data_IF_733499246551
#
_entry.id   IF_733499246551
#
_cell.length_a   1.000
_cell.length_b   1.000
_cell.length_c   1.000
_cell.angle_alpha   90.00
_cell.angle_beta   90.00
_cell.angle_gamma   90.00
#
_symmetry.space_group_name_H-M   'P 1'
#
loop_
_entity.id
_entity.type
_entity.pdbx_description
1 polymer ?
#
# COMPACT_ATOMS: atom_id res chain seq x y z
N UNK A 1 -31.32 6.26 -1.50
CA UNK A 1 -30.50 5.07 -2.60
C UNK A 1 -28.91 5.84 -2.65
N UNK A 2 -28.16 5.19 -2.16
CA UNK A 2 -26.35 5.72 -2.72
C UNK A 2 -26.42 6.14 -4.07
N UNK A 3 -25.60 7.39 -4.35
CA UNK A 3 -25.96 8.07 -5.69
C UNK A 3 -25.09 7.49 -6.51
N UNK A 4 -23.69 6.54 -6.05
CA UNK A 4 -23.10 5.91 -7.04
C UNK A 4 -23.29 4.35 -6.79
N UNK A 5 -22.55 3.92 -7.53
CA UNK A 5 -22.61 2.02 -7.28
C UNK A 5 -21.61 1.32 -8.08
N UNK A 6 -20.97 0.24 -7.56
CA UNK A 6 -19.51 0.01 -8.11
C UNK A 6 -20.14 -0.96 -9.14
N UNK A 7 -18.81 -0.81 -10.07
CA UNK A 7 -19.13 -1.59 -11.09
C UNK A 7 -18.77 -3.46 -10.81
N UNK A 8 -19.19 -4.02 -11.20
CA UNK A 8 -18.26 -5.64 -10.91
C UNK A 8 -17.07 -5.69 -10.72
N UNK A 9 -16.25 -5.82 -9.65
CA UNK A 9 -15.09 -6.47 -9.76
C UNK A 9 -14.65 -7.20 -10.28
N UNK A 10 -13.61 -7.02 -11.27
CA UNK A 10 -12.56 -8.04 -12.33
C UNK A 10 -11.84 -8.27 -11.36
N UNK A 11 -10.64 -9.68 -11.94
CA UNK A 11 -9.99 -10.28 -11.15
C UNK A 11 -8.73 -8.86 -11.35
N UNK A 12 -7.33 -8.61 -10.80
CA UNK A 12 -6.53 -7.95 -11.13
C UNK A 12 -5.31 -8.66 -10.77
N UNK A 13 -4.70 -9.96 -11.82
CA UNK A 13 -3.37 -10.77 -11.74
C UNK A 13 -2.24 -9.57 -11.53
N UNK A 14 -2.60 -8.50 -12.02
CA UNK A 14 -1.02 -7.66 -11.45
C UNK A 14 -0.79 -7.73 -10.26
N UNK A 15 -1.88 -7.74 -8.90
CA UNK A 15 -1.90 -7.32 -8.04
C UNK A 15 -1.48 -8.90 -7.27
N UNK A 16 -1.51 -9.81 -7.72
CA UNK A 16 -1.03 -10.89 -7.08
C UNK A 16 0.56 -10.71 -6.81
N UNK A 17 0.60 -11.31 -5.48
CA UNK A 17 0.15 -12.30 -4.79
C UNK A 17 -0.56 -11.68 -3.36
N UNK A 18 -0.94 -10.78 -3.44
CA UNK A 18 -1.60 -9.70 -2.38
C UNK A 18 -2.84 -10.18 -2.48
N UNK A 19 -3.36 -10.40 -4.04
CA UNK A 19 -4.99 -10.32 -4.12
C UNK A 19 -5.04 -11.93 -4.21
N UNK A 20 -4.52 -12.87 -3.83
CA UNK A 20 -4.75 -14.32 -3.99
C UNK A 20 -6.06 -14.88 -2.62
N UNK A 21 -5.73 -13.92 -1.41
CA UNK A 21 -6.55 -14.47 -0.12
C UNK A 21 -7.72 -13.21 0.06
N UNK A 22 -7.63 -11.70 -0.52
CA UNK A 22 -8.64 -10.83 -0.32
C UNK A 22 -8.60 -10.04 -1.75
N UNK A 23 -10.31 -9.49 -1.23
CA UNK A 23 -10.35 -8.58 -3.06
C UNK A 23 -9.70 -7.32 -2.72
N UNK A 24 -9.22 -6.67 -3.90
CA UNK A 24 -8.07 -5.77 -4.06
C UNK A 24 -9.07 -4.25 -3.21
N UNK A 25 -10.70 -4.34 -3.16
CA UNK A 25 -11.17 -3.23 -2.34
C UNK A 25 -11.27 -3.51 -1.12
N UNK A 26 -10.79 -4.27 -0.22
CA UNK A 26 -10.89 -4.35 1.25
C UNK A 26 -9.12 -4.22 1.26
N UNK A 27 -8.38 -3.96 -0.02
CA UNK A 27 -7.07 -3.99 0.43
C UNK A 27 -6.35 -2.83 1.93
N UNK A 28 -5.87 -2.58 2.80
CA UNK A 28 -5.96 -1.38 3.63
C UNK A 28 -4.29 -0.75 2.89
N UNK A 29 -5.24 0.10 2.75
CA UNK A 29 -3.57 1.47 2.37
C UNK A 29 -4.10 2.26 3.38
N UNK A 30 -3.09 2.83 3.86
CA UNK A 30 -2.40 3.67 5.27
C UNK A 30 -3.76 2.95 6.47
N UNK A 31 -3.60 1.80 6.52
CA UNK A 31 -4.63 1.07 7.44
C UNK A 31 -6.12 1.33 7.48
N UNK A 32 -6.28 1.62 6.30
CA UNK A 32 -7.90 2.18 6.01
C UNK A 32 -7.96 1.27 4.45
N UNK A 33 -9.03 0.40 4.27
CA UNK A 33 -9.58 -0.22 3.13
C UNK A 33 -10.21 0.79 1.74
N UNK A 34 -9.10 0.14 0.57
CA UNK A 34 -9.64 1.37 -0.32
C UNK A 34 -11.15 1.41 -0.84
N UNK A 35 -12.26 0.47 -0.56
CA UNK A 35 -13.13 0.77 -0.69
C UNK A 35 -13.65 2.07 0.35
N UNK A 36 -13.25 2.33 2.01
CA UNK A 36 -13.54 3.38 2.34
C UNK A 36 -12.61 4.89 1.88
N UNK A 37 -11.24 4.60 1.51
CA UNK A 37 -10.92 6.16 0.72
C UNK A 37 -12.29 6.48 -0.41
N UNK A 38 -12.58 5.94 -1.38
CA UNK A 38 -13.48 5.58 -2.35
C UNK A 38 -14.29 6.16 -1.61
N UNK A 39 -15.01 5.34 -0.71
CA UNK A 39 -16.31 6.33 0.15
C UNK A 39 -15.92 8.27 0.80
N UNK A 40 -15.31 7.95 1.44
CA UNK A 40 -14.86 9.18 1.52
C UNK A 40 -14.66 9.89 0.30
N UNK A 41 -13.41 9.49 -0.69
CA UNK A 41 -13.59 10.73 -1.46
C UNK A 41 -15.21 10.99 -2.56
N UNK A 42 -16.23 10.04 -2.13
CA UNK A 42 -17.28 10.13 -2.52
C UNK A 42 -18.12 11.10 -2.01
N UNK A 43 -17.86 11.32 -0.94
CA UNK A 43 -18.82 12.07 0.36
C UNK A 43 -19.24 13.10 -0.05
N UNK A 44 -19.61 14.15 -0.87
CA UNK A 44 -19.37 14.93 -1.72
C UNK A 44 -21.62 15.33 -1.87
N UNK A 45 -21.60 16.30 -1.93
CA UNK A 45 -23.66 16.25 -2.44
C UNK A 45 -22.95 16.10 -4.28
N UNK A 46 -24.20 15.29 -4.29
CA UNK A 46 -24.58 14.01 -5.32
C UNK A 46 -25.60 15.09 -6.17
N UNK A 47 -25.65 15.36 -7.70
CA UNK A 47 -26.92 15.79 -8.37
C UNK A 47 -27.98 14.58 -8.12
N UNK A 48 -29.53 15.12 -7.60
CA UNK A 48 -30.55 14.39 -7.15
C UNK A 48 -31.22 13.50 -8.81
N UNK A 49 -31.03 12.29 -7.98
CA UNK A 49 -31.41 11.32 -9.77
C UNK A 49 -30.46 10.76 -10.40
N UNK A 50 -29.16 11.00 -10.16
CA UNK A 50 -27.84 10.65 -10.93
C UNK A 50 -27.21 9.29 -9.80
N UNK A 51 -27.06 8.49 -11.23
CA UNK A 51 -26.19 7.15 -10.49
C UNK A 51 -24.68 7.09 -11.44
N UNK A 52 -23.97 7.38 -10.45
CA UNK A 52 -22.05 7.26 -11.18
C UNK A 52 -22.08 5.77 -10.94
N UNK A 53 -21.45 5.17 -12.03
CA UNK A 53 -20.74 3.98 -11.85
C UNK A 53 -18.94 3.99 -11.47
N UNK A 54 -18.46 3.62 -10.31
CA UNK A 54 -16.81 3.47 -9.81
C UNK A 54 -16.73 2.07 -9.95
N UNK A 55 -15.19 2.47 -10.80
CA UNK A 55 -14.21 1.30 -11.07
C UNK A 55 -14.29 0.82 -8.95
N UNK A 56 -14.31 -0.66 -8.92
CA UNK A 56 -13.95 -0.72 -7.68
C UNK A 56 -12.85 -0.89 -7.04
N UNK A 57 -11.54 -1.13 -8.36
CA UNK A 57 -10.03 -0.49 -7.83
C UNK A 57 -9.40 0.68 -8.35
N UNK A 58 -9.74 1.83 -8.31
CA UNK A 58 -10.10 3.20 -8.61
C UNK A 58 -9.29 3.66 -7.12
N UNK A 59 -8.32 4.07 -7.01
CA UNK A 59 -8.16 5.32 -6.43
C UNK A 59 -8.26 6.61 -6.89
N UNK A 60 -8.87 7.01 -5.91
CA UNK A 60 -10.11 8.66 -6.32
C UNK A 60 -9.09 9.66 -5.19
N UNK A 61 -9.25 10.60 -6.08
CA UNK A 61 -8.85 11.87 -5.04
C UNK A 61 -9.79 12.75 -4.72
N UNK A 62 -10.02 12.99 -3.91
CA UNK A 62 -11.64 14.22 -3.59
C UNK A 62 -11.41 15.22 -4.68
N UNK A 63 -10.60 16.06 -4.80
CA UNK A 63 -10.60 16.85 -6.14
C UNK A 63 -10.55 16.17 -7.41
N UNK A 64 -9.99 15.01 -8.15
CA UNK A 64 -10.96 15.01 -9.10
C UNK A 64 -11.96 14.46 -9.14
N UNK A 65 -12.41 13.85 -8.31
CA UNK A 65 -14.08 13.49 -8.17
C UNK A 65 -15.19 14.98 -8.10
N UNK A 66 -14.35 15.83 -7.27
CA UNK A 66 -15.50 17.26 -7.02
C UNK A 66 -15.45 17.77 -8.52
N UNK A 67 -14.04 17.55 -9.24
CA UNK A 67 -13.79 18.61 -10.78
C UNK A 67 -14.59 17.98 -11.80
N UNK A 68 -15.04 16.32 -11.56
CA UNK A 68 -15.72 15.35 -12.57
C UNK A 68 -17.27 15.64 -12.20
N UNK A 69 -17.47 15.98 -10.86
CA UNK A 69 -19.20 15.86 -10.14
C UNK A 69 -19.39 17.79 -10.88
N UNK A 70 -18.68 18.43 -10.94
CA UNK A 70 -19.03 20.29 -11.64
C UNK A 70 -19.07 20.11 -13.07
N UNK A 71 -18.89 19.00 -13.63
CA UNK A 71 -18.91 19.22 -15.41
C UNK A 71 -19.72 18.11 -15.46
N UNK A 72 -21.64 18.56 -15.43
CA UNK A 72 -22.57 17.58 -15.32
C UNK A 72 -22.68 17.19 -16.78
N UNK A 73 -21.92 17.48 -17.99
CA UNK A 73 -21.90 16.80 -19.07
C UNK A 73 -20.92 15.42 -19.18
N UNK A 74 -19.96 15.67 -18.63
CA UNK A 74 -19.11 15.09 -18.54
C UNK A 74 -19.25 13.39 -18.82
N UNK A 75 -19.15 12.19 -19.39
CA UNK A 75 -19.00 10.68 -19.86
C UNK A 75 -18.11 10.27 -18.73
N UNK A 76 -17.39 10.28 -18.59
CA UNK A 76 -16.24 9.98 -17.46
C UNK A 76 -15.19 10.55 -16.94
N UNK A 77 -14.83 10.10 -16.09
CA UNK A 77 -13.56 10.46 -15.47
C UNK A 77 -12.10 9.07 -15.59
N UNK A 78 -11.32 9.25 -16.32
CA UNK A 78 -10.29 8.70 -16.60
C UNK A 78 -8.57 9.14 -16.16
N UNK A 79 -8.42 7.92 -15.64
CA UNK A 79 -6.42 8.17 -15.35
C UNK A 79 -5.29 9.17 -16.53
N UNK A 80 -4.46 8.94 -16.22
CA UNK A 80 -3.16 9.32 -17.14
C UNK A 80 -3.08 8.82 -18.30
N UNK A 81 -3.77 7.36 -18.05
CA UNK A 81 -3.44 6.45 -18.97
C UNK A 81 -4.65 6.22 -20.13
N UNK A 82 -5.88 6.90 -19.85
CA UNK A 82 -7.25 7.11 -20.13
C UNK A 82 -7.72 5.87 -19.78
N UNK A 83 -7.55 5.54 -18.77
CA UNK A 83 -8.47 4.02 -18.02
C UNK A 83 -9.58 4.39 -17.39
N UNK A 84 -10.78 4.15 -17.35
CA UNK A 84 -12.09 4.57 -16.77
C UNK A 84 -11.73 4.02 -14.73
N UNK A 85 -12.43 5.75 -14.30
CA UNK A 85 -12.21 5.51 -13.06
C UNK A 85 -13.66 5.55 -12.52
N UNK A 86 -14.44 6.10 -12.92
CA UNK A 86 -16.13 6.80 -12.83
C UNK A 86 -16.93 6.87 -13.89
N UNK A 87 -18.04 6.82 -14.26
CA UNK A 87 -19.11 6.72 -15.56
C UNK A 87 -19.79 7.09 -15.36
N UNK A 88 -21.08 8.09 -15.96
CA UNK A 88 -22.04 8.69 -15.75
C UNK A 88 -22.50 7.42 -17.10
N UNK A 89 -23.50 6.68 -16.84
CA UNK A 89 -24.33 6.07 -17.76
C UNK A 89 -25.11 6.73 -18.67
N UNK A 90 -24.81 6.37 -19.73
CA UNK A 90 -25.71 7.10 -20.59
C UNK A 90 -25.13 9.01 -21.50
N UNK A 91 -24.16 8.98 -20.76
CA UNK A 91 -23.74 10.31 -20.99
C UNK A 91 -22.64 9.91 -22.41
N UNK A 92 -22.68 11.24 -23.23
CA UNK A 92 -22.14 11.38 -24.39
C UNK A 92 -20.98 12.37 -24.48
N UNK A 93 -21.19 13.12 -23.24
CA UNK A 93 -19.96 14.30 -23.13
C UNK A 93 -19.06 14.25 -22.66
N UNK A 94 -17.91 14.99 -23.24
CA UNK A 94 -16.03 15.04 -22.82
C UNK A 94 -16.11 14.20 -21.80
N UNK A 95 -14.93 13.52 -21.90
CA UNK A 95 -14.08 12.95 -20.65
C UNK A 95 -13.05 13.95 -19.70
N UNK A 96 -13.38 13.55 -18.83
CA UNK A 96 -12.60 14.21 -17.51
C UNK A 96 -11.01 13.46 -17.28
N UNK A 97 -9.76 14.04 -17.39
CA UNK A 97 -8.33 13.73 -16.91
C UNK A 97 -8.34 13.83 -15.34
N UNK A 98 -8.07 12.57 -14.53
CA UNK A 98 -7.73 13.26 -13.12
C UNK A 98 -6.32 13.85 -13.20
N UNK A 99 -6.20 14.20 -12.13
CA UNK A 99 -4.81 14.63 -12.23
C UNK A 99 -4.35 13.82 -10.76
N UNK A 100 -4.74 12.99 -9.99
CA UNK A 100 -4.34 12.30 -9.18
C UNK A 100 -4.86 10.85 -8.95
N UNK A 101 -6.08 11.14 -8.88
CA UNK A 101 -6.69 9.56 -9.43
C UNK A 101 -6.18 8.11 -10.40
N UNK A 102 -6.26 7.49 -10.10
CA UNK A 102 -5.49 6.29 -10.95
C UNK A 102 -6.40 4.91 -10.67
N UNK A 103 -6.14 3.96 -11.92
CA UNK A 103 -6.93 2.75 -11.62
C UNK A 103 -5.14 1.70 -10.76
N UNK A 104 -5.81 1.07 -9.94
CA UNK A 104 -4.42 -0.21 -9.22
C UNK A 104 -4.72 -0.81 -10.29
N UNK A 105 -3.45 -1.28 -11.40
CA UNK A 105 -3.35 -2.38 -12.11
C UNK A 105 -2.47 -3.40 -11.21
N UNK A 106 -1.33 -3.14 -10.66
CA UNK A 106 -0.03 -3.69 -10.17
C UNK A 106 0.00 -3.52 -8.73
N UNK A 107 1.06 -4.21 -8.27
CA UNK A 107 0.92 -4.58 -6.50
C UNK A 107 1.60 -3.21 -6.19
N UNK A 108 2.79 -2.84 -6.97
CA UNK A 108 3.59 -1.72 -6.42
C UNK A 108 2.18 0.03 -6.93
N UNK A 109 1.23 -0.16 -7.41
CA UNK A 109 0.01 0.96 -7.36
C UNK A 109 0.22 1.11 -6.09
N UNK A 110 0.10 0.12 -5.11
CA UNK A 110 -0.40 0.30 -3.81
C UNK A 110 0.54 1.09 -3.04
N UNK A 111 1.91 1.20 -3.27
CA UNK A 111 2.82 1.94 -2.93
C UNK A 111 2.54 3.59 -3.39
N UNK A 112 1.70 4.00 -4.04
CA UNK A 112 1.74 5.13 -4.80
C UNK A 112 0.48 5.21 -3.96
N UNK A 113 -0.50 4.77 -3.73
CA UNK A 113 -1.99 4.92 -3.11
C UNK A 113 -2.04 5.46 -1.61
N UNK A 114 -0.74 4.48 -1.00
CA UNK A 114 -0.27 4.42 0.45
C UNK A 114 0.27 6.01 0.96
N UNK A 115 1.13 6.75 -0.55
CA UNK A 115 1.63 7.73 -0.30
C UNK A 115 0.66 9.08 -0.40
N UNK A 116 -0.49 8.86 -1.53
CA UNK A 116 -1.19 9.32 -1.38
C UNK A 116 -2.01 9.60 -0.14
N UNK A 117 -2.85 8.59 0.28
CA UNK A 117 -3.68 8.37 1.58
C UNK A 117 -2.76 8.88 2.72
N UNK A 118 -1.76 8.61 2.84
CA UNK A 118 -0.98 9.35 3.77
C UNK A 118 -0.88 11.00 3.98
N UNK A 119 -0.76 11.48 2.47
CA UNK A 119 -0.49 13.08 2.71
C UNK A 119 -1.87 13.40 2.62
N UNK A 120 -3.27 12.65 2.19
CA UNK A 120 -4.56 13.42 2.10
C UNK A 120 -4.90 13.33 3.36
N UNK A 121 -4.57 12.14 4.44
CA UNK A 121 -4.69 12.11 6.23
C UNK A 121 -4.49 13.62 6.81
N UNK A 122 -6.06 14.15 7.32
CA UNK A 122 -6.13 14.89 7.97
C UNK A 122 -5.48 14.98 9.57
N UNK A 123 -6.30 13.66 10.03
CA UNK A 123 -6.27 13.19 11.55
C UNK A 123 -5.00 12.68 11.71
N UNK A 124 -3.93 13.03 12.41
CA UNK A 124 -3.20 11.99 13.65
C UNK A 124 -3.03 12.17 14.40
N UNK A 125 -3.87 10.56 15.40
CA UNK A 125 -3.71 10.61 16.39
C UNK A 125 -3.01 9.73 17.20
N UNK A 126 -1.68 9.77 18.52
CA UNK A 126 -1.24 8.75 18.93
C UNK A 126 -2.16 8.72 19.98
N UNK A 127 -2.31 7.36 20.34
CA UNK A 127 -2.94 6.27 21.26
C UNK A 127 -2.00 5.37 21.86
N UNK A 128 -0.94 4.98 21.35
CA UNK A 128 -0.47 4.24 22.00
C UNK A 128 0.67 5.08 22.88
N UNK A 129 1.59 3.69 23.69
CA UNK A 129 2.47 4.14 24.78
C UNK A 129 3.71 4.24 23.83
N UNK A 130 4.64 5.18 24.53
CA UNK A 130 5.97 5.55 24.11
C UNK A 130 6.86 5.95 24.76
N UNK A 131 8.41 5.20 24.63
CA UNK A 131 9.75 5.96 25.26
C UNK A 131 10.00 7.27 24.95
N UNK A 132 10.34 8.10 26.54
CA UNK A 132 10.37 9.34 26.34
C UNK A 132 11.84 9.73 24.99
N UNK A 133 12.44 8.84 24.41
CA UNK A 133 13.60 8.65 23.91
C UNK A 133 13.05 8.35 21.83
N UNK A 134 11.84 8.29 22.28
CA UNK A 134 11.08 8.22 20.57
C UNK A 134 11.14 9.38 20.15
N UNK A 135 12.00 9.62 18.88
CA UNK A 135 12.55 10.76 18.05
C UNK A 135 11.50 10.89 16.78
N UNK A 136 10.66 11.99 16.27
CA UNK A 136 9.86 12.12 15.09
C UNK A 136 10.04 13.57 14.11
N UNK A 137 10.56 13.06 13.18
CA UNK A 137 10.78 13.72 12.57
C UNK A 137 9.48 13.59 11.27
N UNK A 138 8.33 14.46 11.22
CA UNK A 138 7.36 14.15 10.48
C UNK A 138 5.88 14.24 11.07
N UNK A 139 5.22 13.23 10.24
CA UNK A 139 3.76 12.89 10.95
C UNK A 139 3.42 11.57 11.13
N UNK A 140 3.45 11.71 12.76
CA UNK A 140 2.95 9.93 13.29
C UNK A 140 1.67 9.66 13.94
N UNK A 141 0.81 8.39 13.19
CA UNK A 141 -0.12 7.99 13.75
C UNK A 141 -0.09 6.86 14.80
N UNK A 142 -0.30 5.98 15.82
CA UNK A 142 -0.47 5.09 16.81
C UNK A 142 -1.61 4.55 17.03
N UNK A 143 -1.74 3.64 16.52
CA UNK A 143 -3.18 2.74 17.22
C UNK A 143 -3.02 2.62 19.26
N UNK A 144 -4.06 1.96 19.41
CA UNK A 144 -4.65 1.99 20.95
C UNK A 144 -3.90 1.03 21.43
N UNK A 145 -2.98 0.40 22.30
CA UNK A 145 -2.32 -0.81 22.83
C UNK A 145 -1.15 -1.06 22.07
N UNK A 146 -0.79 -0.05 21.27
CA UNK A 146 0.85 -0.10 20.81
C UNK A 146 1.76 0.43 21.14
N UNK A 147 3.10 -0.47 21.29
CA UNK A 147 4.07 -0.13 22.56
C UNK A 147 5.14 0.23 21.65
N UNK A 148 6.04 1.57 21.48
CA UNK A 148 7.14 1.84 20.97
C UNK A 148 8.07 1.76 22.19
N UNK A 149 9.08 1.15 21.89
CA UNK A 149 10.30 0.95 22.90
C UNK A 149 11.45 2.21 22.24
N UNK A 150 12.47 2.11 23.27
CA UNK A 150 13.78 3.17 23.33
C UNK A 150 14.28 3.30 22.15
N UNK A 151 14.77 4.47 21.59
CA UNK A 151 15.72 4.43 20.48
C UNK A 151 14.64 4.57 18.84
N UNK A 152 13.91 3.95 18.92
CA UNK A 152 12.50 4.38 17.66
C UNK A 152 12.78 6.20 16.62
N UNK A 153 13.19 5.92 15.94
CA UNK A 153 13.39 6.86 14.92
C UNK A 153 12.01 7.00 13.90
N UNK A 154 11.50 7.88 14.04
CA UNK A 154 10.14 7.99 12.49
C UNK A 154 10.42 9.73 11.74
N UNK A 155 10.88 8.97 10.66
CA UNK A 155 11.04 10.43 9.43
C UNK A 155 10.06 10.45 8.55
N UNK A 156 9.11 11.04 8.33
CA UNK A 156 7.67 11.29 7.16
C UNK A 156 6.73 11.23 7.56
N UNK A 157 5.67 10.33 6.84
CA UNK A 157 4.48 9.65 7.34
C UNK A 157 4.67 8.62 7.80
N UNK A 158 4.33 8.14 8.96
CA UNK A 158 4.21 6.76 9.56
C UNK A 158 2.43 6.88 10.04
N UNK A 159 2.24 5.97 9.81
CA UNK A 159 0.88 5.24 10.32
C UNK A 159 1.34 3.93 10.72
N UNK A 160 0.56 3.63 12.36
CA UNK A 160 0.96 1.87 13.39
C UNK A 160 -0.40 1.72 14.01
N UNK A 161 -0.81 0.55 13.52
CA UNK A 161 -1.24 0.23 13.73
C UNK A 161 -1.85 -0.30 15.73
N UNK A 162 -2.87 -0.76 15.94
CA UNK A 162 -3.13 -0.95 17.10
C UNK A 162 -2.55 -2.39 17.66
N UNK A 163 -2.07 -2.44 19.12
CA UNK A 163 -1.50 -3.59 19.30
C UNK A 163 0.05 -3.96 18.64
N UNK A 164 0.31 -2.89 18.71
CA UNK A 164 1.72 -3.10 18.12
C UNK A 164 2.92 -2.97 18.97
N UNK A 165 4.45 -3.60 18.69
CA UNK A 165 5.16 -3.36 19.58
C UNK A 165 6.09 -3.09 18.34
N UNK A 166 7.02 -1.89 18.33
CA UNK A 166 8.07 -1.22 17.74
C UNK A 166 9.12 -1.16 18.53
N UNK A 167 10.45 -1.57 17.82
CA UNK A 167 11.60 -0.95 18.46
C UNK A 167 12.11 -2.66 19.31
N UNK A 168 13.47 -2.58 20.21
CA UNK A 168 13.89 -1.46 19.69
C UNK A 168 14.85 -0.50 18.89
N UNK A 169 15.69 1.03 18.50
CA UNK A 169 16.29 0.73 18.10
C UNK A 169 16.11 0.65 16.19
N UNK A 170 14.72 1.07 15.93
CA UNK A 170 14.11 1.04 14.39
C UNK A 170 14.21 2.45 13.93
N UNK A 171 14.19 1.72 12.61
CA UNK A 171 14.18 3.25 11.53
C UNK A 171 12.98 3.51 11.05
N UNK A 172 11.59 4.06 11.21
CA UNK A 172 10.76 3.58 10.01
C UNK A 172 10.57 5.20 9.45
N UNK A 173 10.50 5.08 8.11
CA UNK A 173 10.60 6.52 7.40
C UNK A 173 9.92 6.16 5.89
N UNK A 174 9.45 7.66 5.64
CA UNK A 174 9.07 7.94 4.21
C UNK A 174 7.29 7.60 4.23
N UNK A 175 6.87 7.26 3.51
CA UNK A 175 5.17 6.97 3.78
C UNK A 175 4.71 5.26 4.04
N UNK A 176 4.65 5.57 5.48
CA UNK A 176 4.75 3.91 5.85
C UNK A 176 3.87 3.57 6.63
N UNK A 177 3.01 2.25 6.09
CA UNK A 177 1.97 2.00 6.80
C UNK A 177 2.47 0.76 7.33
N UNK A 178 2.05 0.41 8.54
CA UNK A 178 2.44 -0.72 9.65
C UNK A 178 0.31 -1.28 10.01
N UNK A 179 0.39 -2.61 9.80
CA UNK A 179 -0.96 -2.76 10.43
C UNK A 179 -1.25 -3.10 11.73
N UNK A 180 -2.00 -3.87 12.61
CA UNK A 180 -2.53 -4.17 13.66
C UNK A 180 -2.01 -5.54 14.22
N UNK A 181 -1.31 -5.75 15.73
CA UNK A 181 -0.56 -6.54 15.84
C UNK A 181 0.85 -7.09 15.48
N UNK A 182 1.19 -5.72 14.70
CA UNK A 182 2.85 -6.11 14.57
C UNK A 182 3.83 -6.32 15.80
N UNK A 183 4.73 -6.88 14.81
CA UNK A 183 6.05 -6.54 14.81
C UNK A 183 6.94 -6.01 14.60
N UNK A 184 7.55 -5.07 14.84
CA UNK A 184 8.89 -4.32 14.38
C UNK A 184 9.40 -4.27 14.86
N UNK A 185 10.98 -5.40 15.25
CA UNK A 185 11.81 -5.71 16.16
C UNK A 185 13.19 -4.57 16.27
N UNK A 186 14.52 -5.02 16.80
CA UNK A 186 15.67 -4.70 17.28
C UNK A 186 16.01 -4.78 15.69
N UNK A 187 16.43 -2.76 15.40
CA UNK A 187 17.60 -2.42 14.32
C UNK A 187 17.03 -3.48 12.93
N UNK A 188 15.50 -2.40 12.70
CA UNK A 188 14.87 -3.02 11.54
C UNK A 188 14.95 -1.65 11.13
N UNK A 189 15.00 -1.27 9.82
CA UNK A 189 14.62 -0.09 9.17
C UNK A 189 13.39 -0.75 8.37
N UNK A 190 12.25 -0.05 8.22
CA UNK A 190 11.13 -0.17 7.62
C UNK A 190 10.95 1.29 6.52
N UNK A 191 10.96 1.88 4.96
CA UNK A 191 11.41 2.42 4.55
C UNK A 191 9.92 2.59 3.33
N UNK A 192 8.79 3.54 3.17
CA UNK A 192 8.20 3.68 1.78
C UNK A 192 7.56 2.47 1.86
N UNK A 193 6.59 1.26 2.83
CA UNK A 193 6.50 0.39 2.62
C UNK A 193 5.10 0.01 3.45
N UNK A 194 4.24 -0.79 2.67
CA UNK A 194 2.82 -1.68 3.34
C UNK A 194 3.47 -2.60 4.21
N UNK A 195 3.31 -2.79 5.31
CA UNK A 195 3.36 -3.98 6.46
C UNK A 195 1.62 -4.31 6.88
N UNK A 196 1.37 -5.69 5.93
CA UNK A 196 -0.16 -5.59 6.68
C UNK A 196 -0.46 -6.43 8.25
N UNK A 197 -1.57 -6.78 8.70
CA UNK A 197 -1.96 -7.14 9.76
C UNK A 197 -1.04 -7.95 10.53
N UNK A 198 -0.73 -8.37 11.95
CA UNK A 198 -0.23 -9.47 12.16
C UNK A 198 1.11 -9.86 11.49
N UNK A 199 2.06 -9.10 11.26
CA UNK A 199 3.55 -9.29 10.21
C UNK A 199 4.49 -8.94 11.48
N UNK A 200 5.73 -9.85 11.18
CA UNK A 200 6.57 -9.90 12.50
C UNK A 200 7.65 -9.53 11.27
N UNK A 201 8.68 -8.50 11.67
CA UNK A 201 9.64 -8.20 11.00
C UNK A 201 10.36 -7.92 11.97
N UNK A 202 10.98 -9.10 12.92
CA UNK A 202 12.12 -9.06 14.61
C UNK A 202 13.27 -8.69 14.56
N UNK A 203 14.32 -9.00 13.22
CA UNK A 203 15.30 -8.35 14.02
C UNK A 203 16.46 -7.94 12.46
N UNK A 204 17.40 -7.23 12.79
CA UNK A 204 18.44 -6.83 11.72
C UNK A 204 18.02 -7.12 10.36
N UNK A 205 16.19 -6.51 10.01
CA UNK A 205 15.95 -6.26 8.78
C UNK A 205 16.30 -5.36 8.02
N UNK A 206 15.93 -5.15 7.16
CA UNK A 206 15.46 -4.04 6.14
C UNK A 206 14.38 -4.27 5.14
N UNK A 207 13.85 -3.83 4.92
CA UNK A 207 12.11 -3.62 4.29
C UNK A 207 12.14 -2.07 4.00
N UNK A 208 12.37 -1.77 2.68
CA UNK A 208 12.58 -0.71 1.55
C UNK A 208 11.79 -1.28 0.20
N UNK A 209 10.56 -0.26 -0.17
CA UNK A 209 9.53 -0.14 -1.17
C UNK A 209 9.28 -1.09 -1.16
N UNK A 210 8.28 -2.33 -0.44
CA UNK A 210 8.05 -3.17 -0.36
C UNK A 210 6.41 -3.40 0.44
N UNK A 211 5.44 -4.63 -0.40
CA UNK A 211 4.53 -4.61 0.29
C UNK A 211 4.41 -6.39 0.86
N UNK A 212 4.10 -5.95 2.25
CA UNK A 212 4.38 -6.93 3.02
C UNK A 212 3.12 -8.02 3.53
N UNK A 213 2.32 -8.84 3.14
CA UNK A 213 0.80 -9.52 3.60
C UNK A 213 0.60 -9.23 4.98
N UNK A 214 -0.46 -10.13 5.24
CA UNK A 214 -0.79 -10.58 6.64
C UNK A 214 0.29 -11.76 7.04
N UNK A 215 0.09 -11.75 8.33
CA UNK A 215 1.18 -13.08 9.34
C UNK A 215 2.60 -13.32 8.38
N UNK A 216 2.84 -12.65 8.24
CA UNK A 216 4.66 -12.71 7.52
C UNK A 216 4.96 -12.46 8.70
N UNK A 217 6.12 -13.30 8.75
CA UNK A 217 7.59 -13.81 9.50
C UNK A 217 8.36 -13.32 8.99
N UNK A 218 9.35 -12.82 9.11
CA UNK A 218 11.20 -12.60 8.66
C UNK A 218 11.66 -13.05 9.38
N UNK A 219 12.60 -14.13 9.21
CA UNK A 219 14.09 -14.65 9.61
C UNK A 219 14.68 -13.46 9.93
N UNK A 220 15.60 -13.82 11.01
CA UNK A 220 16.68 -12.35 11.59
C UNK A 220 17.60 -12.17 10.49
N UNK A 221 17.98 -10.79 9.85
CA UNK A 221 18.86 -10.56 8.81
C UNK A 221 17.91 -10.96 7.23
N UNK A 222 16.93 -10.61 7.19
CA UNK A 222 15.87 -10.23 5.85
C UNK A 222 16.21 -9.36 5.37
N UNK A 223 16.90 -9.10 4.40
CA UNK A 223 16.94 -8.17 3.69
C UNK A 223 16.31 -7.96 1.95
N UNK A 224 15.68 -7.05 1.68
CA UNK A 224 14.90 -6.94 0.73
C UNK A 224 15.80 -5.60 -0.02
N UNK A 225 16.39 -5.85 -1.12
CA UNK A 225 17.13 -4.70 -2.13
C UNK A 225 15.85 -4.16 -2.89
N UNK A 226 16.26 -2.64 -2.90
CA UNK A 226 15.23 -1.67 -3.24
C UNK A 226 15.84 -1.11 -4.30
N UNK A 227 16.84 -0.88 -4.79
CA UNK A 227 17.78 -0.25 -6.11
C UNK A 227 18.92 -1.04 -6.92
N UNK A 228 18.29 -1.06 -8.16
CA UNK A 228 19.44 -1.64 -8.82
C UNK A 228 20.46 -1.06 -9.39
N UNK A 229 21.76 -1.69 -9.38
CA UNK A 229 23.40 -0.87 -9.58
C UNK A 229 23.23 0.15 -10.63
N UNK A 230 22.62 -0.28 -12.08
CA UNK A 230 22.73 0.56 -12.96
C UNK A 230 21.53 1.81 -13.20
N UNK A 231 20.79 1.78 -11.83
CA UNK A 231 19.80 3.00 -11.58
C UNK A 231 18.55 3.09 -12.34
N UNK A 232 18.54 2.41 -13.72
CA UNK A 232 17.39 1.77 -14.15
C UNK A 232 15.95 1.65 -13.33
N UNK A 233 14.79 1.95 -13.81
CA UNK A 233 13.53 0.93 -13.07
C UNK A 233 13.18 -0.08 -13.04
N UNK A 234 12.96 -1.09 -11.79
CA UNK A 234 12.72 -2.06 -11.76
C UNK A 234 11.47 -2.59 -12.47
N UNK A 235 11.80 -4.23 -13.05
CA UNK A 235 10.84 -4.92 -13.28
C UNK A 235 10.03 -6.28 -12.60
N UNK A 236 8.80 -6.60 -12.93
CA UNK A 236 8.47 -7.21 -12.02
C UNK A 236 7.60 -8.54 -12.99
N UNK A 237 7.56 -9.66 -12.57
CA UNK A 237 7.07 -10.48 -13.19
C UNK A 237 5.13 -10.75 -13.00
N UNK A 238 4.08 -10.42 -14.39
CA UNK A 238 2.91 -10.07 -13.97
C UNK A 238 2.42 -11.34 -14.95
N UNK A 239 1.77 -11.89 -14.68
CA UNK A 239 1.10 -13.57 -16.08
C UNK A 239 2.04 -13.83 -16.94
N UNK A 240 3.33 -13.85 -16.35
CA UNK A 240 4.57 -14.63 -17.25
C UNK A 240 5.04 -13.53 -18.05
N UNK A 241 4.86 -12.27 -18.22
CA UNK A 241 5.68 -11.14 -18.48
C UNK A 241 6.09 -10.02 -17.90
N UNK A 242 7.43 -9.60 -17.90
CA UNK A 242 8.61 -8.89 -16.91
C UNK A 242 8.24 -7.28 -17.31
N UNK A 243 6.90 -6.94 -16.74
CA UNK A 243 6.36 -5.78 -16.89
C UNK A 243 7.70 -4.59 -16.14
N UNK A 244 7.71 -3.29 -16.71
CA UNK A 244 8.81 -2.55 -16.17
C UNK A 244 7.27 -1.79 -15.05
N UNK A 245 8.17 -1.36 -13.79
CA UNK A 245 7.10 -0.92 -12.95
C UNK A 245 6.97 0.70 -12.82
N UNK A 246 8.10 1.40 -13.83
CA UNK A 246 8.06 2.40 -13.74
C UNK A 246 9.49 3.28 -12.21
N UNK A 247 9.24 2.25 -11.51
CA UNK A 247 10.14 2.68 -10.15
C UNK A 247 11.36 2.55 -10.05
N UNK A 248 11.97 3.49 -9.78
CA UNK A 248 13.33 3.28 -9.73
C UNK A 248 13.82 2.92 -8.29
N UNK A 249 13.12 2.95 -7.00
CA UNK A 249 13.37 2.05 -6.07
C UNK A 249 11.97 1.32 -5.96
N UNK A 250 12.42 -0.07 -5.88
CA UNK A 250 11.30 -1.27 -5.82
C UNK A 250 11.90 -1.68 -5.07
N UNK A 251 11.04 -2.80 -4.32
CA UNK A 251 11.27 -3.90 -3.01
C UNK A 251 11.19 -4.94 -3.73
N UNK A 252 10.17 -5.98 -2.60
CA UNK A 252 9.86 -7.31 -3.14
C UNK A 252 7.69 -6.94 -2.67
N UNK A 253 7.32 -7.87 -3.47
CA UNK A 253 5.71 -7.89 -2.66
C UNK A 253 5.44 -9.59 -2.24
N UNK A 254 5.47 -9.74 -1.09
CA UNK A 254 5.39 -10.85 -0.12
C UNK A 254 3.64 -11.22 0.24
N UNK A 255 3.81 -12.12 -0.19
CA UNK A 255 2.05 -12.60 0.39
C UNK A 255 2.11 -13.27 1.57
N UNK A 256 0.55 -13.27 1.84
CA UNK A 256 0.37 -13.48 3.29
C UNK A 256 0.77 -14.80 3.99
N UNK A 257 1.08 -15.17 5.38
CA UNK A 257 1.27 -16.14 6.00
C UNK A 257 2.99 -16.72 5.14
N UNK A 258 3.73 -16.07 4.62
CA UNK A 258 4.78 -16.14 4.28
C UNK A 258 6.32 -16.27 5.41
N UNK A 259 7.21 -17.04 5.22
CA UNK A 259 8.09 -17.36 6.50
C UNK A 259 9.53 -17.04 5.97
N UNK A 260 10.53 -16.14 6.38
CA UNK A 260 11.21 -16.27 5.83
C UNK A 260 12.54 -16.90 6.78
N UNK A 261 13.42 -17.53 6.23
CA UNK A 261 15.07 -18.36 6.90
C UNK A 261 15.79 -16.67 7.46
N UNK A 262 16.63 -17.24 8.40
CA UNK A 262 17.39 -16.24 8.73
C UNK A 262 18.14 -15.62 7.55
N UNK A 263 18.87 -14.25 7.61
CA UNK A 263 19.73 -13.63 6.17
C UNK A 263 19.50 -14.50 5.04
N UNK A 264 17.79 -14.28 4.64
CA UNK A 264 17.65 -14.32 3.80
C UNK A 264 17.24 -12.98 2.82
N UNK A 265 17.74 -13.04 1.58
CA UNK A 265 17.94 -12.00 0.59
C UNK A 265 17.18 -12.14 -0.34
N UNK A 266 16.19 -11.23 -0.47
CA UNK A 266 15.04 -10.69 -1.41
C UNK A 266 15.75 -9.94 -2.86
N UNK A 267 15.53 -10.36 -3.86
CA UNK A 267 16.02 -9.29 -5.19
C UNK A 267 14.70 -8.38 -5.25
N UNK A 268 14.90 -7.39 -5.61
CA UNK A 268 13.99 -5.87 -6.19
C UNK A 268 13.17 -6.59 -7.16
N UNK A 269 11.90 -6.20 -6.71
CA UNK A 269 11.02 -6.66 -7.86
C UNK A 269 10.39 -8.54 -7.67
N UNK A 270 10.78 -8.85 -6.55
CA UNK A 270 10.67 -10.67 -6.48
C UNK A 270 8.98 -10.39 -5.84
N UNK A 271 8.22 -11.46 -5.90
CA UNK A 271 7.37 -11.84 -5.22
C UNK A 271 7.34 -13.17 -4.66
N UNK A 272 6.50 -13.20 -3.36
CA UNK A 272 6.82 -14.75 -2.47
C UNK A 272 5.46 -14.76 -2.50
N UNK A 273 4.66 -16.32 -3.05
CA UNK A 273 3.41 -16.69 -3.26
C UNK A 273 2.84 -16.89 -1.25
N UNK A 274 1.66 -16.56 -1.11
CA UNK A 274 1.20 -16.99 0.37
C UNK A 274 1.25 -18.17 0.81
N UNK A 275 1.84 -18.26 1.86
CA UNK A 275 2.52 -19.28 2.85
C UNK A 275 3.48 -20.43 2.52
N UNK A 276 4.27 -19.46 1.63
CA UNK A 276 5.80 -20.09 0.84
C UNK A 276 6.79 -19.73 1.99
N UNK A 277 7.71 -20.79 2.08
CA UNK A 277 9.18 -19.93 3.00
C UNK A 277 10.17 -20.33 2.73
N UNK A 278 11.23 -19.90 3.24
CA UNK A 278 12.71 -19.90 2.88
C UNK A 278 13.89 -20.46 3.58
N UNK A 279 14.66 -21.20 2.82
CA UNK A 279 15.49 -21.83 3.98
C UNK A 279 16.85 -20.50 4.85
N UNK A 280 17.31 -21.05 5.83
CA UNK A 280 18.23 -19.77 5.88
C UNK A 280 19.22 -19.53 5.03
N UNK A 281 19.65 -17.98 4.81
CA UNK A 281 20.55 -17.86 3.47
C UNK A 281 20.16 -18.18 2.50
N UNK A 282 19.07 -18.24 1.67
CA UNK A 282 18.32 -18.69 0.68
C UNK A 282 18.52 -16.66 -0.04
N UNK A 283 18.90 -17.29 -1.28
CA UNK A 283 19.08 -16.00 -2.05
C UNK A 283 17.46 -16.02 -2.87
N UNK A 284 16.64 -15.03 -2.91
CA UNK A 284 15.64 -14.73 -3.77
C UNK A 284 15.88 -13.79 -4.94
N UNK A 285 16.01 -14.62 -6.02
CA UNK A 285 16.48 -13.95 -7.39
C UNK A 285 15.26 -14.03 -8.40
N UNK A 286 14.52 -14.91 -8.15
CA UNK A 286 12.76 -14.80 -9.38
C UNK A 286 12.00 -15.34 -7.99
N UNK A 287 10.56 -15.02 -8.53
CA UNK A 287 9.56 -15.33 -7.65
C UNK A 287 9.33 -16.74 -7.44
N UNK A 288 8.71 -16.93 -6.38
CA UNK A 288 8.51 -17.97 -5.18
C UNK A 288 7.21 -18.25 -5.43
N UNK A 289 6.49 -19.31 -6.54
CA UNK A 289 4.88 -19.51 -6.60
C UNK A 289 4.85 -20.54 -6.24
#
# INVERSE_FOLDING_TARGET
MRPFRYLPSTPTPGCLPLTANRALDAFPIGNVPLSEHQRCALAGAWPKGEIIEVYPHAWLEPADVAAFMAEPTAAALVDAQGAELMLRPGATGPVCRAQGSFLLRFAWDLLVANERALKLRTEWQNQGDHHASLYVDGRLSVGAGTRILPGVVIEGDVVIGAGCKVGPNCYIRGATSVGNGCHVGQAVELKHSIILDKTNVGHLSYVGDSVLGEKVNFGAGTIISNLRHDGRPHRSMVAGELIDTGRRKFGAIIGDGVHTGIHTSIYPGRKIWPGLTTRPADVVDRDLV
#
